data_IF_844490164085
#
_entry.id   IF_844490164085
#
_cell.length_a   1.000
_cell.length_b   1.000
_cell.length_c   1.000
_cell.angle_alpha   90.00
_cell.angle_beta   90.00
_cell.angle_gamma   90.00
#
_symmetry.space_group_name_H-M   'P 1'
#
loop_
_entity.id
_entity.type
_entity.pdbx_description
1 polymer ?
#
# COMPACT_ATOMS: atom_id res chain seq x y z
N UNK A 1 4.06 23.94 7.96
CA UNK A 1 5.93 22.81 7.20
C UNK A 1 5.23 23.89 5.81
N UNK A 2 6.46 24.43 5.18
CA UNK A 2 6.87 24.64 3.84
C UNK A 2 7.46 23.72 3.28
N UNK A 3 6.82 22.76 2.11
CA UNK A 3 8.01 21.86 1.38
C UNK A 3 8.51 22.55 0.23
N UNK A 4 8.09 23.46 -0.28
CA UNK A 4 8.55 24.37 -1.55
C UNK A 4 7.68 25.40 -1.64
N UNK A 5 7.81 25.69 -3.01
CA UNK A 5 7.46 26.77 -3.87
C UNK A 5 6.40 26.09 -5.19
N UNK A 6 6.96 25.09 -5.72
CA UNK A 6 5.96 24.75 -6.97
C UNK A 6 6.31 22.83 -6.84
N UNK A 7 5.04 22.52 -6.61
CA UNK A 7 4.79 20.93 -6.57
C UNK A 7 4.28 20.70 -7.74
N UNK A 8 5.19 19.18 -8.43
CA UNK A 8 4.61 18.11 -9.27
C UNK A 8 3.35 17.30 -8.54
N UNK A 9 2.55 17.69 -9.03
CA UNK A 9 1.55 16.73 -8.36
C UNK A 9 1.47 15.23 -9.36
N UNK A 10 1.56 13.87 -8.47
CA UNK A 10 1.62 13.02 -9.23
C UNK A 10 0.71 12.13 -8.78
N UNK A 11 -0.94 11.80 -9.91
CA UNK A 11 -2.42 11.33 -9.79
C UNK A 11 -2.43 10.48 -10.99
N UNK A 12 -3.36 10.02 -10.51
CA UNK A 12 -3.63 9.08 -11.78
C UNK A 12 -5.61 9.94 -11.84
N UNK A 13 -5.82 9.42 -13.29
CA UNK A 13 -7.26 10.05 -14.20
C UNK A 13 -8.38 9.82 -12.74
N UNK A 14 -8.09 9.05 -11.94
CA UNK A 14 -9.64 8.65 -11.26
C UNK A 14 -9.75 9.81 -9.81
N UNK A 15 -8.48 10.02 -9.74
CA UNK A 15 -8.54 11.96 -8.71
C UNK A 15 -9.13 12.64 -9.27
N UNK A 16 -9.09 13.18 -10.38
CA UNK A 16 -9.74 14.22 -11.36
C UNK A 16 -10.90 13.65 -11.73
N UNK A 17 -11.38 12.54 -12.26
CA UNK A 17 -12.95 12.49 -12.42
C UNK A 17 -13.66 12.21 -11.26
N UNK A 18 -13.17 11.92 -10.16
CA UNK A 18 -14.02 12.37 -8.73
C UNK A 18 -14.38 13.86 -8.02
N UNK A 19 -13.04 14.72 -8.46
CA UNK A 19 -13.22 15.91 -8.19
C UNK A 19 -12.41 16.26 -6.92
N UNK A 20 -11.27 15.22 -6.25
CA UNK A 20 -10.32 15.48 -5.10
C UNK A 20 -9.55 16.14 -5.68
N UNK A 21 -9.15 16.47 -6.59
CA UNK A 21 -7.97 16.92 -7.57
C UNK A 21 -8.05 18.71 -7.25
N UNK A 22 -9.29 19.28 -7.42
CA UNK A 22 -10.05 20.00 -7.20
C UNK A 22 -9.47 20.86 -5.80
N UNK A 23 -10.05 20.15 -5.03
CA UNK A 23 -9.90 20.44 -3.21
C UNK A 23 -8.37 20.37 -2.89
N UNK A 24 -7.52 19.66 -3.64
CA UNK A 24 -6.08 20.28 -3.14
C UNK A 24 -5.94 21.36 -3.97
N UNK A 25 -5.86 21.20 -5.11
CA UNK A 25 -5.39 22.63 -6.03
C UNK A 25 -5.99 23.85 -5.60
N UNK A 26 -7.10 23.69 -5.16
CA UNK A 26 -7.86 25.21 -4.50
C UNK A 26 -7.09 25.18 -3.26
N UNK A 27 -6.47 24.77 -1.93
CA UNK A 27 -5.95 24.74 -1.23
C UNK A 27 -4.15 25.62 -1.87
N UNK A 28 -3.43 24.49 -2.29
CA UNK A 28 -2.51 25.28 -3.34
C UNK A 28 -1.88 26.66 -3.25
N UNK A 29 -3.39 27.30 -4.36
CA UNK A 29 -3.44 28.27 -4.83
C UNK A 29 -4.19 29.16 -3.55
N UNK A 30 -4.57 29.10 -3.04
CA UNK A 30 -4.82 30.15 -1.64
C UNK A 30 -3.52 30.35 -0.86
N UNK A 31 -2.69 30.02 -0.48
CA UNK A 31 -1.33 29.27 -0.55
C UNK A 31 0.11 30.11 -1.23
N UNK A 32 -0.88 30.05 -2.04
CA UNK A 32 0.27 30.86 -3.32
C UNK A 32 1.63 29.96 -3.65
N UNK A 33 1.45 28.83 -3.53
CA UNK A 33 2.02 27.34 -4.34
C UNK A 33 1.84 27.31 -5.64
N UNK A 34 2.68 27.12 -6.68
CA UNK A 34 2.17 26.70 -7.94
C UNK A 34 2.37 25.32 -7.63
N UNK A 35 1.81 24.75 -9.08
CA UNK A 35 1.19 23.62 -9.56
C UNK A 35 2.13 22.45 -10.62
N UNK A 36 2.30 21.74 -11.25
CA UNK A 36 2.04 21.08 -11.99
C UNK A 36 0.94 19.31 -11.76
N UNK A 37 0.08 19.22 -12.95
CA UNK A 37 -0.22 18.08 -12.32
C UNK A 37 0.28 16.75 -13.90
N UNK A 38 1.02 14.85 -12.81
CA UNK A 38 1.34 14.35 -13.97
C UNK A 38 0.05 13.69 -13.46
N UNK A 39 -0.93 13.18 -14.63
CA UNK A 39 -2.13 12.37 -14.57
C UNK A 39 -2.05 11.61 -15.13
N UNK A 40 -0.53 10.82 -15.26
CA UNK A 40 -0.79 10.06 -16.60
C UNK A 40 -0.65 8.45 -15.70
N UNK A 41 -0.61 8.50 -14.72
CA UNK A 41 -0.38 7.47 -14.00
C UNK A 41 -1.38 6.47 -14.33
N UNK A 42 -1.46 5.20 -14.18
CA UNK A 42 -2.41 4.19 -14.81
C UNK A 42 -2.20 3.14 -14.86
N UNK A 43 -2.59 1.61 -14.09
CA UNK A 43 -2.08 0.65 -13.82
C UNK A 43 -0.62 0.70 -12.80
N UNK A 44 -0.38 0.13 -13.01
CA UNK A 44 1.54 -0.54 -12.28
C UNK A 44 2.06 0.50 -12.93
N UNK A 45 2.86 1.51 -11.96
CA UNK A 45 3.95 2.22 -12.08
C UNK A 45 5.32 1.53 -13.44
N UNK A 46 5.37 2.51 -14.36
CA UNK A 46 6.70 1.66 -14.96
C UNK A 46 7.74 2.99 -15.08
N UNK A 47 8.94 2.61 -15.98
CA UNK A 47 10.03 3.00 -15.72
C UNK A 47 9.86 4.22 -16.96
N UNK A 48 8.55 4.40 -17.92
CA UNK A 48 8.56 5.25 -18.50
C UNK A 48 7.75 6.12 -18.14
N UNK A 49 6.96 5.90 -17.27
CA UNK A 49 6.19 6.94 -16.46
C UNK A 49 6.78 7.18 -15.60
N UNK A 50 7.81 6.88 -15.11
CA UNK A 50 8.86 7.52 -14.17
C UNK A 50 9.42 8.55 -15.20
N UNK A 51 10.12 7.88 -16.05
CA UNK A 51 10.97 8.86 -16.79
C UNK A 51 10.45 10.32 -16.95
N UNK A 52 9.43 10.06 -17.70
CA UNK A 52 8.23 11.70 -18.14
C UNK A 52 8.01 11.95 -16.99
N UNK A 53 7.81 11.47 -15.64
CA UNK A 53 7.58 12.73 -14.35
C UNK A 53 8.87 13.01 -13.77
N UNK A 54 9.54 12.72 -14.49
CA UNK A 54 11.15 13.23 -13.93
C UNK A 54 11.25 14.30 -14.75
N UNK A 55 10.74 14.49 -15.92
CA UNK A 55 11.13 15.13 -16.99
C UNK A 55 10.05 16.18 -16.87
N UNK A 56 9.21 15.82 -16.61
CA UNK A 56 7.90 17.19 -16.10
C UNK A 56 8.36 18.18 -14.88
N UNK A 57 8.93 17.15 -13.82
CA UNK A 57 9.11 17.93 -12.86
C UNK A 57 10.69 18.66 -12.94
N UNK A 58 11.56 19.06 -13.77
CA UNK A 58 12.94 18.98 -13.76
C UNK A 58 12.54 20.39 -15.06
N UNK A 59 11.43 20.13 -16.45
CA UNK A 59 11.15 21.23 -17.33
C UNK A 59 10.08 22.29 -16.57
N UNK A 60 9.81 21.98 -15.73
CA UNK A 60 8.92 23.08 -14.89
C UNK A 60 9.90 23.68 -13.22
N UNK A 61 10.57 23.10 -13.38
CA UNK A 61 11.37 23.86 -12.13
C UNK A 61 10.59 23.72 -10.89
N UNK A 62 9.57 22.21 -10.77
CA UNK A 62 9.58 21.91 -9.19
C UNK A 62 10.64 21.79 -8.06
N UNK A 63 9.95 21.70 -6.79
CA UNK A 63 11.10 21.86 -5.94
C UNK A 63 10.62 20.74 -4.68
N UNK A 64 9.25 20.32 -5.13
CA UNK A 64 8.76 19.15 -3.94
C UNK A 64 7.66 18.19 -5.06
N UNK A 65 7.36 17.19 -4.20
CA UNK A 65 6.45 16.25 -4.63
C UNK A 65 5.09 16.05 -3.97
N UNK A 66 3.54 16.11 -4.58
CA UNK A 66 3.29 15.33 -4.21
C UNK A 66 2.42 14.14 -4.85
N UNK A 67 2.42 12.78 -4.49
CA UNK A 67 1.87 11.86 -4.68
C UNK A 67 0.36 11.87 -3.95
N UNK A 68 -0.62 11.75 -5.06
CA UNK A 68 -2.30 11.56 -4.65
C UNK A 68 -3.30 10.66 -5.27
N UNK A 69 -3.47 9.66 -4.72
CA UNK A 69 -4.11 8.29 -5.06
C UNK A 69 -3.62 7.17 -4.51
N UNK A 70 -4.20 6.61 -4.88
CA UNK A 70 -3.72 4.84 -4.88
C UNK A 70 -2.05 4.75 -4.82
N UNK A 71 -1.65 3.60 -4.38
CA UNK A 71 -0.38 3.12 -4.27
C UNK A 71 0.55 3.73 -5.53
N UNK A 72 -0.06 3.50 -6.28
CA UNK A 72 1.02 4.00 -7.75
C UNK A 72 1.12 5.10 -8.04
N UNK A 73 0.47 6.06 -7.88
CA UNK A 73 0.63 7.45 -7.92
C UNK A 73 2.16 7.99 -6.96
N UNK A 74 1.71 7.41 -5.55
CA UNK A 74 2.51 7.44 -4.72
C UNK A 74 3.97 6.33 -4.96
N UNK A 75 4.16 5.43 -5.46
CA UNK A 75 5.65 4.87 -5.55
C UNK A 75 5.87 5.85 -6.83
N UNK A 76 4.95 6.24 -7.91
CA UNK A 76 5.55 6.97 -8.87
C UNK A 76 6.63 8.22 -8.13
N UNK A 77 5.62 8.84 -7.41
CA UNK A 77 6.34 10.25 -6.89
C UNK A 77 7.91 9.65 -6.18
N UNK A 78 7.70 8.84 -5.38
CA UNK A 78 8.77 8.00 -4.82
C UNK A 78 10.03 8.43 -5.99
N UNK A 79 9.82 7.30 -6.72
CA UNK A 79 10.40 7.11 -8.11
C UNK A 79 11.21 8.32 -9.10
N UNK A 80 9.88 9.27 -9.20
CA UNK A 80 10.58 10.17 -9.96
C UNK A 80 11.65 10.83 -8.77
N UNK A 81 11.26 10.88 -7.66
CA UNK A 81 12.05 11.62 -6.40
C UNK A 81 13.59 11.29 -6.63
N UNK A 82 13.42 9.75 -6.68
CA UNK A 82 14.68 9.06 -6.74
C UNK A 82 15.37 9.52 -8.65
N UNK A 83 15.03 9.64 -9.21
CA UNK A 83 15.37 9.78 -10.61
C UNK A 83 15.84 11.48 -10.43
N UNK A 84 14.96 12.19 -10.49
CA UNK A 84 15.77 13.44 -10.90
C UNK A 84 17.03 14.41 -9.56
N UNK A 85 17.42 13.64 -8.22
CA UNK A 85 18.16 13.76 -7.59
C UNK A 85 19.46 12.47 -8.03
N UNK A 86 18.70 11.44 -8.39
CA UNK A 86 20.03 10.30 -8.33
C UNK A 86 21.07 10.59 -9.52
N UNK A 87 21.08 11.20 -10.76
CA UNK A 87 22.10 11.34 -11.64
C UNK A 87 22.06 10.46 -12.24
N UNK A 88 20.99 9.11 -12.38
CA UNK A 88 20.92 8.24 -13.42
C UNK A 88 19.65 8.74 -14.56
N UNK A 89 19.75 8.23 -15.73
CA UNK A 89 19.20 8.50 -16.80
C UNK A 89 17.88 7.15 -16.49
N UNK A 90 17.79 6.01 -16.11
CA UNK A 90 16.46 5.08 -15.73
C UNK A 90 16.70 4.74 -14.17
N UNK A 91 15.00 4.56 -13.68
CA UNK A 91 15.12 4.23 -12.50
C UNK A 91 15.70 2.68 -12.45
N UNK A 92 15.79 2.21 -13.17
CA UNK A 92 16.09 0.70 -13.52
C UNK A 92 17.66 0.12 -12.92
N UNK A 93 18.26 1.44 -13.07
CA UNK A 93 19.61 1.29 -12.42
C UNK A 93 19.95 1.21 -11.05
N UNK A 94 18.67 1.52 -10.21
CA UNK A 94 18.76 0.96 -8.68
C UNK A 94 18.40 -0.20 -8.58
N UNK A 95 17.64 -1.12 -9.51
CA UNK A 95 17.50 -2.63 -9.18
C UNK A 95 18.55 -3.32 -8.18
N UNK A 96 17.95 -3.56 -7.01
CA UNK A 96 19.00 -4.21 -6.35
C UNK A 96 20.01 -3.49 -5.17
N UNK A 97 19.77 -2.04 -5.78
CA UNK A 97 20.46 -1.46 -5.11
C UNK A 97 19.41 -0.70 -3.54
N UNK A 98 20.25 -0.31 -2.59
CA UNK A 98 19.49 0.24 -1.36
C UNK A 98 19.91 2.23 -2.06
N UNK A 99 19.15 2.88 -1.42
CA UNK A 99 18.54 4.24 -2.19
C UNK A 99 19.25 5.26 -1.12
N UNK A 100 20.13 6.14 -0.91
CA UNK A 100 20.76 6.52 0.05
C UNK A 100 20.81 8.06 0.13
N UNK A 101 20.45 8.45 -1.18
CA UNK A 101 20.88 10.06 -1.83
C UNK A 101 18.92 10.31 -1.72
N UNK A 102 19.06 11.69 -0.75
CA UNK A 102 18.17 12.16 -0.24
C UNK A 102 17.25 12.34 -1.89
N UNK A 103 15.80 12.37 -1.49
CA UNK A 103 14.89 12.61 -2.88
C UNK A 103 14.40 13.98 -2.28
N UNK A 104 13.72 15.15 -3.44
CA UNK A 104 12.99 16.15 -2.93
C UNK A 104 11.86 15.85 -1.93
N UNK A 105 11.81 16.58 -1.11
CA UNK A 105 10.34 16.71 -0.20
C UNK A 105 9.26 15.68 -1.15
N UNK A 106 8.43 15.18 -0.03
CA UNK A 106 7.30 14.52 -0.74
C UNK A 106 6.00 14.23 0.29
N UNK A 107 4.75 14.80 -0.21
CA UNK A 107 3.71 14.71 0.88
C UNK A 107 3.09 13.16 0.08
N UNK A 108 2.31 12.50 0.92
CA UNK A 108 1.78 11.50 0.41
C UNK A 108 0.16 11.61 0.74
N UNK A 109 -0.55 11.30 -0.13
CA UNK A 109 -1.92 11.62 0.05
C UNK A 109 -3.05 10.14 -0.78
N UNK A 110 -2.89 9.64 0.33
CA UNK A 110 -3.99 8.24 -0.15
C UNK A 110 -5.24 8.34 -0.56
N UNK A 111 -5.61 7.59 -1.56
CA UNK A 111 -6.77 7.22 -1.72
C UNK A 111 -7.46 5.84 -1.40
N UNK A 112 -6.56 4.83 -1.22
CA UNK A 112 -7.13 3.02 -0.88
C UNK A 112 -6.14 3.00 0.60
N UNK A 113 -7.08 2.19 0.72
CA UNK A 113 -6.78 1.57 2.28
C UNK A 113 -6.37 0.38 1.99
N UNK A 114 -4.72 0.25 1.49
CA UNK A 114 -4.02 -0.90 1.42
C UNK A 114 -2.53 -1.37 1.55
N UNK A 115 -2.22 -0.42 0.28
CA UNK A 115 -0.65 -0.49 0.43
C UNK A 115 0.14 -0.13 1.76
N UNK A 116 -0.03 1.58 2.21
CA UNK A 116 0.72 1.94 3.05
C UNK A 116 1.75 2.50 2.60
N UNK A 117 1.84 2.84 1.29
CA UNK A 117 2.92 3.44 0.45
C UNK A 117 3.46 4.75 0.91
N UNK A 118 2.58 5.79 1.46
CA UNK A 118 2.43 6.90 2.27
C UNK A 118 3.41 6.88 3.75
N UNK A 119 4.21 5.55 4.59
CA UNK A 119 4.72 5.10 5.68
C UNK A 119 5.71 4.48 5.06
N UNK A 120 5.82 3.74 3.74
CA UNK A 120 6.90 2.72 3.23
C UNK A 120 7.93 3.76 3.05
N UNK A 121 9.35 2.82 3.22
CA UNK A 121 11.04 3.13 2.32
C UNK A 121 10.81 2.22 1.11
N UNK A 122 9.96 1.65 0.48
CA UNK A 122 9.29 0.96 -0.88
C UNK A 122 8.35 1.48 -1.69
N UNK A 123 9.18 1.59 -2.88
CA UNK A 123 8.45 1.71 -4.40
C UNK A 123 8.51 0.32 -5.29
N UNK A 124 7.37 0.19 -5.77
CA UNK A 124 7.26 -0.83 -6.47
C UNK A 124 7.02 -0.48 -8.12
N UNK A 125 7.89 -0.67 -8.91
CA UNK A 125 8.22 -0.01 -10.58
C UNK A 125 8.17 -0.92 -11.20
N UNK A 126 7.69 -1.40 -12.30
CA UNK A 126 7.92 -2.33 -13.65
C UNK A 126 8.82 -1.71 -14.47
N UNK A 127 9.35 -2.37 -14.52
CA UNK A 127 11.06 -2.15 -15.51
C UNK A 127 10.33 -2.98 -16.80
N UNK A 128 10.01 -2.32 -18.19
CA UNK A 128 9.14 -2.53 -19.03
C UNK A 128 9.96 -3.32 -20.06
N UNK A 129 11.95 -3.05 -19.83
CA UNK A 129 12.65 -3.79 -20.99
C UNK A 129 12.97 -4.89 -20.61
N UNK A 130 12.67 -5.40 -19.07
CA UNK A 130 13.30 -6.41 -18.81
C UNK A 130 12.20 -7.21 -18.40
N UNK A 131 11.11 -6.95 -18.08
CA UNK A 131 9.49 -7.82 -17.90
C UNK A 131 9.73 -7.95 -16.52
N UNK A 132 10.41 -6.90 -15.80
CA UNK A 132 10.48 -7.22 -14.03
C UNK A 132 9.96 -6.43 -13.28
N UNK A 133 9.32 -6.92 -12.17
CA UNK A 133 8.99 -6.18 -11.04
C UNK A 133 9.81 -5.64 -10.23
N UNK A 134 10.59 -3.96 -10.17
CA UNK A 134 11.36 -4.06 -8.98
C UNK A 134 10.87 -3.53 -7.72
N UNK A 135 11.22 -3.43 -6.89
CA UNK A 135 11.47 -3.30 -5.37
C UNK A 135 12.34 -2.31 -4.88
N UNK A 136 11.92 -1.41 -5.36
CA UNK A 136 13.43 -0.27 -4.89
C UNK A 136 13.08 0.10 -3.59
N UNK A 137 14.30 0.37 -2.69
CA UNK A 137 14.14 0.70 -1.41
C UNK A 137 15.53 1.54 -0.72
N UNK A 138 14.94 2.76 0.29
CA UNK A 138 15.46 3.59 0.74
C UNK A 138 14.90 4.24 1.85
N UNK A 139 15.69 4.73 3.16
CA UNK A 139 14.97 5.47 3.74
C UNK A 139 14.35 6.50 3.96
N UNK A 140 15.49 7.35 2.19
CA UNK A 140 14.82 8.45 2.10
C UNK A 140 13.51 8.65 1.07
N UNK A 141 13.31 7.29 0.64
CA UNK A 141 12.23 7.32 0.16
C UNK A 141 10.71 7.55 1.33
N UNK A 142 10.84 7.53 2.75
CA UNK A 142 9.83 7.73 3.83
C UNK A 142 9.23 9.27 3.26
N UNK A 143 7.45 9.65 2.86
CA UNK A 143 7.66 10.61 2.64
C UNK A 143 7.84 11.46 3.90
N UNK A 144 8.09 12.75 3.49
CA UNK A 144 7.80 13.89 4.85
C UNK A 144 6.96 13.67 5.49
N UNK A 145 5.66 14.18 5.05
CA UNK A 145 4.10 13.71 5.02
C UNK A 145 3.22 13.24 4.63
N UNK A 146 2.29 12.51 5.49
CA UNK A 146 1.73 11.74 5.36
C UNK A 146 0.20 12.17 5.56
N UNK A 147 -0.51 12.49 4.91
CA UNK A 147 -2.41 12.53 4.91
C UNK A 147 -3.42 11.48 4.73
N UNK A 148 -3.43 10.54 5.79
CA UNK A 148 -4.10 9.77 5.73
C UNK A 148 -6.35 10.20 5.96
N UNK A 149 -6.20 10.97 5.14
CA UNK A 149 -7.82 11.01 5.31
C UNK A 149 -8.77 10.03 4.57
N UNK A 150 -9.40 9.67 5.02
CA UNK A 150 -10.82 8.65 4.89
C UNK A 150 -12.01 8.96 3.39
N UNK A 151 -12.06 10.10 3.21
CA UNK A 151 -12.97 10.91 2.53
C UNK A 151 -12.35 10.49 1.01
N UNK A 152 -10.94 10.31 0.66
CA UNK A 152 -10.35 9.95 -0.25
C UNK A 152 -10.89 8.72 -0.69
N UNK A 153 -11.32 7.79 -0.21
CA UNK A 153 -11.18 6.46 -0.07
C UNK A 153 -12.95 6.26 -0.40
N UNK A 154 -14.25 7.22 0.04
CA UNK A 154 -15.29 6.57 -0.23
C UNK A 154 -15.77 6.55 -0.91
N UNK A 155 -15.47 7.10 -2.88
CA UNK A 155 -15.41 6.72 -3.70
C UNK A 155 -14.31 5.46 -4.48
N UNK A 156 -14.15 4.42 -3.41
CA UNK A 156 -13.29 3.30 -4.14
C UNK A 156 -14.45 2.36 -3.97
N UNK A 157 -14.28 1.76 -5.84
CA UNK A 157 -15.33 0.23 -6.13
C UNK A 157 -15.24 -0.59 -4.93
N UNK A 158 -16.31 -1.41 -4.87
CA UNK A 158 -16.16 -2.65 -3.87
C UNK A 158 -15.00 -3.19 -4.32
N UNK A 159 -15.28 -3.95 -5.37
CA UNK A 159 -13.30 -4.58 -6.34
C UNK A 159 -12.15 -3.77 -5.60
N UNK A 160 -11.80 -2.75 -5.60
CA UNK A 160 -10.84 -1.90 -5.10
C UNK A 160 -10.98 -2.03 -3.48
N UNK A 161 -11.49 -1.76 -2.91
CA UNK A 161 -11.67 -1.98 -1.62
C UNK A 161 -11.46 -3.41 -0.48
N UNK A 162 -12.48 -4.41 -1.35
CA UNK A 162 -11.45 -6.09 -1.19
C UNK A 162 -10.30 -5.88 -1.56
N UNK A 163 -9.77 -5.82 -2.69
CA UNK A 163 -8.49 -6.01 -2.99
C UNK A 163 -7.02 -5.13 -1.97
N UNK A 164 -7.69 -3.71 -1.54
CA UNK A 164 -6.66 -3.44 -1.00
C UNK A 164 -6.39 -3.47 0.62
N UNK A 165 -7.74 -3.98 0.71
CA UNK A 165 -7.99 -4.17 2.06
C UNK A 165 -7.49 -5.61 2.92
N UNK A 166 -7.75 -6.81 1.81
CA UNK A 166 -6.75 -7.87 2.16
C UNK A 166 -5.31 -7.50 1.81
N UNK A 167 -4.88 -6.66 0.69
CA UNK A 167 -3.45 -6.31 0.94
C UNK A 167 -3.01 -5.71 2.23
N UNK A 168 -3.50 -5.54 2.76
CA UNK A 168 -3.50 -4.41 4.06
C UNK A 168 -3.23 -5.68 5.34
N UNK A 169 -4.60 -6.79 5.38
CA UNK A 169 -4.54 -7.80 6.37
C UNK A 169 -3.19 -8.62 6.13
N UNK A 170 -2.59 -9.02 4.57
CA UNK A 170 -1.51 -9.66 3.83
C UNK A 170 -0.58 -9.32 5.21
N UNK A 171 -0.17 -7.63 4.75
CA UNK A 171 1.03 -6.63 5.00
C UNK A 171 1.08 -7.26 6.89
N UNK A 172 0.15 -6.66 7.50
CA UNK A 172 -0.07 -7.06 8.97
C UNK A 172 0.19 -8.33 9.16
N UNK A 173 -0.40 -9.31 9.00
CA UNK A 173 -0.45 -10.95 9.66
C UNK A 173 1.00 -11.18 8.94
N UNK A 174 1.74 -11.05 7.83
CA UNK A 174 2.94 -11.45 7.48
C UNK A 174 4.08 -10.50 8.51
N UNK A 175 4.01 -9.37 8.48
CA UNK A 175 4.46 -8.47 9.23
C UNK A 175 4.58 -9.04 11.01
N UNK A 176 3.61 -9.45 11.49
CA UNK A 176 3.48 -9.99 12.75
C UNK A 176 3.99 -11.38 12.96
N UNK A 177 4.36 -12.10 11.38
CA UNK A 177 4.23 -13.41 11.80
C UNK A 177 5.93 -13.99 11.11
N UNK A 178 6.82 -12.79 10.75
CA UNK A 178 8.03 -12.32 10.39
C UNK A 178 8.92 -12.32 11.69
N UNK A 179 9.66 -13.12 11.26
CA UNK A 179 11.68 -12.91 12.15
C UNK A 179 11.85 -11.76 12.27
N UNK A 180 11.80 -10.88 11.94
CA UNK A 180 12.02 -9.23 11.99
C UNK A 180 10.97 -8.62 12.50
N UNK A 181 10.01 -9.08 13.16
CA UNK A 181 9.04 -8.84 13.91
C UNK A 181 9.42 -7.92 15.41
N UNK A 182 9.42 -7.07 16.09
CA UNK A 182 9.02 -6.55 17.30
C UNK A 182 7.90 -6.17 17.90
N UNK A 183 8.30 -6.21 19.36
CA UNK A 183 7.13 -5.39 20.02
C UNK A 183 6.27 -4.36 19.46
N UNK A 184 7.08 -3.26 18.98
CA UNK A 184 6.26 -2.31 18.17
C UNK A 184 5.61 -2.59 17.28
N UNK A 185 6.23 -3.36 15.88
CA UNK A 185 5.80 -3.71 15.11
C UNK A 185 4.29 -4.59 15.33
N UNK A 186 4.53 -5.11 16.41
CA UNK A 186 3.25 -6.51 16.59
C UNK A 186 2.15 -5.82 17.66
N UNK A 187 2.19 -4.79 18.07
CA UNK A 187 1.23 -3.69 18.57
C UNK A 187 0.34 -3.05 17.40
N UNK A 188 0.75 -2.50 16.47
CA UNK A 188 0.26 -1.97 15.38
C UNK A 188 -0.21 -3.11 14.30
N UNK A 189 0.62 -4.16 14.17
CA UNK A 189 0.21 -5.11 13.02
C UNK A 189 -1.31 -5.80 14.06
N UNK A 190 -1.47 -5.86 15.37
CA UNK A 190 -2.64 -6.57 15.85
C UNK A 190 -3.58 -5.29 15.97
N UNK A 191 -3.23 -4.08 15.90
CA UNK A 191 -4.27 -3.37 15.93
C UNK A 191 -5.14 -3.07 14.63
N UNK A 192 -4.12 -2.81 13.29
CA UNK A 192 -4.78 -3.16 12.07
C UNK A 192 -5.44 -3.96 11.51
N UNK A 193 -5.17 -5.64 12.24
CA UNK A 193 -5.30 -6.55 11.62
C UNK A 193 -7.07 -6.73 12.86
N UNK A 194 -6.99 -6.21 13.51
CA UNK A 194 -8.47 -6.18 14.24
C UNK A 194 -9.37 -5.39 13.67
N UNK A 195 -8.94 -4.30 13.15
CA UNK A 195 -9.75 -3.05 12.46
C UNK A 195 -10.30 -3.89 11.11
N UNK A 196 -9.69 -4.10 10.34
CA UNK A 196 -9.58 -4.99 8.92
C UNK A 196 -10.76 -6.35 8.96
N UNK A 197 -10.39 -6.94 10.57
CA UNK A 197 -11.52 -8.13 10.45
C UNK A 197 -13.05 -7.86 10.77
N UNK A 198 -13.26 -6.48 11.36
CA UNK A 198 -14.33 -5.88 12.03
C UNK A 198 -15.09 -4.70 10.74
N UNK A 199 -14.09 -4.11 9.96
CA UNK A 199 -14.61 -2.98 9.09
C UNK A 199 -14.12 -3.23 7.88
N UNK A 200 -13.59 -3.98 7.64
CA UNK A 200 -13.48 -4.18 6.01
C UNK A 200 -14.96 -5.00 5.40
N UNK A 201 -15.55 -5.76 5.77
CA UNK A 201 -16.85 -6.28 5.42
C UNK A 201 -17.94 -5.09 5.50
N UNK A 202 -17.90 -4.24 6.61
CA UNK A 202 -18.50 -2.77 6.34
C UNK A 202 -18.53 -2.37 5.41
N UNK A 203 -17.16 -1.22 4.90
CA UNK A 203 -16.74 -0.68 4.09
C UNK A 203 -16.78 -1.57 2.82
N UNK A 204 -16.75 -2.52 2.34
CA UNK A 204 -17.87 -3.29 1.66
C UNK A 204 -18.77 -3.34 1.05
N UNK A 205 -19.72 -3.74 2.05
CA UNK A 205 -21.18 -3.17 2.13
C UNK A 205 -21.67 -2.13 1.47
N UNK A 206 -20.96 -0.90 2.36
CA UNK A 206 -21.81 0.04 2.43
C UNK A 206 -20.21 0.83 2.13
N UNK A 207 -19.90 1.53 0.87
CA UNK A 207 -18.70 2.11 0.44
C UNK A 207 -18.88 3.69 1.65
N UNK A 208 -19.82 4.18 1.70
CA UNK A 208 -20.16 5.52 2.85
C UNK A 208 -20.61 5.59 4.10
N UNK A 209 -20.19 4.58 4.61
CA UNK A 209 -19.59 3.90 5.91
C UNK A 209 -18.09 4.58 6.14
N UNK A 210 -18.02 6.07 6.87
CA UNK A 210 -17.32 6.90 7.07
C UNK A 210 -16.51 6.28 8.19
N UNK A 211 -17.12 5.51 9.51
CA UNK A 211 -16.49 5.05 10.24
C UNK A 211 -15.31 3.61 9.87
N UNK A 212 -16.17 2.80 9.00
CA UNK A 212 -16.03 1.86 8.53
C UNK A 212 -14.54 2.44 7.67
N UNK A 213 -14.34 3.58 6.74
CA UNK A 213 -13.39 3.66 5.68
C UNK A 213 -12.73 4.35 6.36
N UNK A 214 -12.61 5.24 7.80
CA UNK A 214 -11.55 5.77 8.60
C UNK A 214 -10.80 4.65 9.27
N UNK A 215 -11.54 3.74 10.05
CA UNK A 215 -10.78 2.34 10.30
C UNK A 215 -9.75 1.73 9.30
N UNK A 216 -10.51 1.54 8.28
CA UNK A 216 -9.52 0.74 6.95
C UNK A 216 -8.77 1.81 6.57
N UNK A 217 -8.13 3.11 6.75
CA UNK A 217 -7.44 4.26 6.35
C UNK A 217 -6.31 4.23 7.42
N UNK A 218 -6.35 3.96 8.50
CA UNK A 218 -5.85 3.55 9.91
C UNK A 218 -4.88 2.29 10.09
N UNK A 219 -6.02 1.50 9.50
CA UNK A 219 -5.35 0.11 9.61
C UNK A 219 -4.55 -0.15 8.63
N UNK A 220 -4.46 0.98 7.20
CA UNK A 220 -3.60 0.53 6.55
C UNK A 220 -2.61 1.03 6.60
N UNK A 221 -2.52 2.32 7.01
CA UNK A 221 -1.20 3.20 7.45
C UNK A 221 -0.63 2.19 8.70
N UNK A 222 -1.40 1.68 9.96
CA UNK A 222 -0.30 0.31 10.44
C UNK A 222 0.13 -0.57 9.93
N UNK A 223 -0.63 -1.47 9.37
CA UNK A 223 -0.12 -2.23 8.56
C UNK A 223 1.55 -1.37 7.26
N UNK A 224 1.67 -0.35 6.86
CA UNK A 224 2.62 -0.14 6.40
C UNK A 224 3.32 0.06 7.29
N UNK A 225 3.54 1.08 8.61
CA UNK A 225 4.65 0.69 9.98
C UNK A 225 5.23 -0.75 9.71
N UNK A 226 4.06 -1.62 9.75
CA UNK A 226 4.57 -3.02 10.41
C UNK A 226 5.32 -3.69 8.66
N UNK A 227 5.10 -3.40 8.05
CA UNK A 227 5.87 -4.09 6.95
C UNK A 227 7.52 -3.14 6.46
N UNK A 228 7.27 -1.44 7.37
CA UNK A 228 8.69 -0.99 7.41
C UNK A 228 9.64 -1.30 7.91
N UNK A 229 9.29 -1.76 9.24
CA UNK A 229 10.13 -1.62 10.12
C UNK A 229 9.87 -3.45 10.77
N UNK A 230 9.49 -4.16 9.83
CA UNK A 230 9.60 -5.43 10.24
C UNK A 230 10.25 -6.17 8.68
N UNK A 231 9.00 -6.80 8.14
CA UNK A 231 9.20 -7.67 6.89
C UNK A 231 7.65 -8.25 6.11
N UNK A 232 7.36 -8.33 4.49
CA UNK A 232 6.59 -8.93 4.25
C UNK A 232 7.66 -10.52 4.12
N UNK A 233 6.26 -11.56 4.03
CA UNK A 233 6.84 -13.07 4.05
C UNK A 233 6.61 -13.49 2.62
N UNK A 234 6.09 -15.38 3.12
CA UNK A 234 6.04 -16.04 1.88
C UNK A 234 4.67 -15.28 1.01
N UNK A 235 3.40 -15.02 1.72
CA UNK A 235 2.12 -14.74 0.45
C UNK A 235 2.64 -13.12 -0.58
N UNK A 236 3.89 -12.57 0.26
CA UNK A 236 4.32 -11.52 -1.23
C UNK A 236 5.46 -12.17 -2.00
N UNK A 237 6.22 -12.81 -1.04
CA UNK A 237 7.31 -13.69 -2.15
C UNK A 237 6.73 -14.46 -3.14
N UNK A 238 5.52 -14.78 -3.43
CA UNK A 238 4.93 -15.76 -4.46
C UNK A 238 4.26 -14.95 -5.40
N UNK A 239 2.92 -13.81 -4.46
CA UNK A 239 2.29 -12.97 -5.32
C UNK A 239 3.22 -12.06 -6.19
N UNK A 240 4.38 -12.09 -6.09
CA UNK A 240 5.29 -10.63 -7.26
C UNK A 240 5.29 -11.60 -8.40
N UNK A 241 5.71 -12.78 -8.41
CA UNK A 241 5.93 -13.15 -9.63
C UNK A 241 4.64 -13.36 -10.62
N UNK A 242 3.73 -13.93 -9.81
CA UNK A 242 2.42 -13.99 -10.11
C UNK A 242 1.84 -12.73 -10.93
N UNK A 243 2.04 -11.60 -10.33
CA UNK A 243 1.52 -10.17 -10.77
C UNK A 243 2.19 -10.23 -12.17
N UNK A 244 4.08 -9.52 -12.18
CA UNK A 244 4.41 -9.75 -13.02
C UNK A 244 4.36 -10.41 -14.22
N UNK A 245 3.95 -11.55 -13.96
CA UNK A 245 3.87 -12.85 -15.50
C UNK A 245 2.19 -12.82 -15.68
N UNK A 246 1.67 -12.60 -15.13
CA UNK A 246 0.38 -12.74 -15.78
C UNK A 246 -1.09 -11.43 -15.43
N UNK A 247 -0.25 -10.60 -14.87
CA UNK A 247 -0.71 -9.13 -14.85
C UNK A 247 -1.87 -8.98 -14.21
N UNK A 248 -2.31 -9.77 -12.88
CA UNK A 248 -3.18 -9.64 -11.47
C UNK A 248 -2.75 -8.88 -10.69
N UNK A 249 -3.84 -8.02 -10.48
CA UNK A 249 -3.70 -6.66 -9.67
C UNK A 249 -3.23 -7.47 -8.39
N UNK A 250 -1.90 -6.30 -7.36
CA UNK A 250 -1.41 -6.97 -6.29
C UNK A 250 -1.83 -7.10 -5.09
N UNK A 251 -3.05 -6.84 -4.66
CA UNK A 251 -4.10 -7.32 -3.68
C UNK A 251 -4.75 -8.39 -3.87
N UNK A 252 -5.07 -8.63 -5.17
CA UNK A 252 -5.52 -10.10 -5.83
C UNK A 252 -5.12 -11.15 -5.52
N UNK A 253 -3.60 -10.89 -6.13
CA UNK A 253 -2.72 -12.10 -6.20
C UNK A 253 -2.36 -12.24 -4.63
N UNK A 254 -2.17 -11.19 -3.91
CA UNK A 254 -2.19 -11.84 -2.51
C UNK A 254 -3.01 -12.15 -1.89
N UNK A 255 -4.46 -11.74 -2.13
CA UNK A 255 -5.43 -12.68 -1.47
C UNK A 255 -6.20 -14.33 -2.16
N UNK A 256 -5.34 -14.42 -3.33
CA UNK A 256 -5.61 -15.56 -3.74
C UNK A 256 -4.51 -16.74 -3.10
N UNK A 257 -3.31 -16.06 -2.70
CA UNK A 257 -2.17 -16.92 -1.73
C UNK A 257 -2.33 -16.48 -0.43
N UNK A 258 -3.20 -15.90 0.22
CA UNK A 258 -2.91 -15.34 1.50
C UNK A 258 -3.27 -16.98 2.21
N UNK A 259 -4.77 -17.71 2.46
CA UNK A 259 -4.91 -18.79 3.03
C UNK A 259 -3.91 -20.03 2.69
N UNK A 260 -3.49 -20.19 1.62
CA UNK A 260 -2.99 -21.43 1.43
C UNK A 260 -1.44 -21.08 1.80
N UNK A 261 -0.75 -20.08 2.04
CA UNK A 261 0.62 -19.60 2.10
C UNK A 261 1.04 -19.67 4.10
N UNK A 262 -0.09 -19.00 4.30
CA UNK A 262 -0.35 -18.63 6.22
C UNK A 262 -0.56 -20.69 6.75
N UNK A 263 -1.30 -20.96 5.81
CA UNK A 263 -1.52 -22.78 6.48
C UNK A 263 0.01 -23.47 6.12
N UNK A 264 0.84 -23.11 5.17
CA UNK A 264 1.86 -23.75 5.15
C UNK A 264 2.68 -23.25 6.16
N UNK A 265 2.37 -21.82 7.02
CA UNK A 265 3.24 -21.18 7.63
C UNK A 265 2.81 -21.73 9.16
N UNK A 266 2.06 -21.91 9.32
CA UNK A 266 0.78 -21.94 10.68
C UNK A 266 1.77 -22.85 11.88
N UNK A 267 2.56 -24.39 10.85
CA UNK A 267 2.61 -25.43 12.07
C UNK A 267 4.32 -24.67 13.15
N UNK A 268 5.07 -23.73 12.38
CA UNK A 268 5.79 -23.06 12.57
C UNK A 268 5.65 -21.48 13.52
N UNK A 269 4.61 -21.21 13.68
CA UNK A 269 4.15 -19.99 14.16
C UNK A 269 3.02 -20.33 15.35
N UNK A 270 2.62 -21.13 15.78
CA UNK A 270 0.71 -21.94 16.32
C UNK A 270 0.39 -20.63 17.25
N UNK A 271 1.39 -20.21 18.41
CA UNK A 271 1.75 -19.03 19.06
C UNK A 271 1.19 -17.60 18.46
N UNK A 272 2.26 -17.34 17.66
CA UNK A 272 1.66 -16.14 16.83
C UNK A 272 0.49 -16.24 16.47
N UNK A 273 -0.11 -16.84 15.71
CA UNK A 273 -1.59 -16.92 14.87
C UNK A 273 -2.36 -17.22 16.05
N UNK A 274 -2.15 -17.90 17.45
CA UNK A 274 -3.18 -17.82 18.27
C UNK A 274 -3.75 -16.73 18.55
N UNK A 275 -2.85 -15.85 19.22
CA UNK A 275 -2.75 -14.37 19.98
C UNK A 275 -4.14 -13.41 18.58
N UNK A 276 -3.72 -13.99 17.34
CA UNK A 276 -4.20 -13.23 15.84
C UNK A 276 -5.85 -14.11 16.31
N UNK A 277 -5.84 -15.01 17.04
CA UNK A 277 -7.40 -15.44 16.21
C UNK A 277 -8.09 -15.14 17.31
N UNK A 278 -7.46 -14.82 19.01
CA UNK A 278 -8.22 -14.34 20.17
C UNK A 278 -8.25 -12.95 20.04
N UNK A 279 -7.56 -12.18 19.21
CA UNK A 279 -7.60 -10.97 19.47
C UNK A 279 -8.23 -10.38 18.70
N UNK A 280 -8.70 -11.21 17.31
CA UNK A 280 -9.92 -10.85 16.33
C UNK A 280 -11.16 -11.47 17.30
N UNK A 281 -11.08 -12.18 18.05
CA UNK A 281 -12.39 -12.80 18.89
C UNK A 281 -12.80 -13.84 18.14
N UNK A 282 -12.48 -14.76 16.69
CA UNK A 282 -12.41 -15.89 16.02
C UNK A 282 -11.98 -16.98 17.26
N UNK A 283 -11.59 -16.99 17.85
CA UNK A 283 -10.84 -17.92 18.86
C UNK A 283 -11.21 -17.63 20.16
N UNK A 284 -11.36 -18.20 21.08
CA UNK A 284 -11.46 -18.53 22.86
C UNK A 284 -10.03 -18.31 23.38
N UNK A 285 -10.22 -17.60 24.66
CA UNK A 285 -8.91 -17.58 25.49
C UNK A 285 -8.80 -19.37 26.03
N UNK A 286 -9.57 -20.36 26.42
CA UNK A 286 -9.74 -21.56 26.50
C UNK A 286 -9.14 -22.70 25.15
N UNK A 287 -9.32 -21.93 23.76
CA UNK A 287 -8.92 -22.63 22.89
C UNK A 287 -7.34 -23.08 22.91
N UNK A 288 -6.35 -24.29 22.52
CA UNK A 288 -5.39 -24.48 22.67
C UNK A 288 -4.34 -23.46 21.29
N UNK A 289 -3.06 -23.40 21.21
CA UNK A 289 -2.72 -22.31 20.61
C UNK A 289 -2.89 -22.72 18.92
N UNK A 290 -2.97 -24.71 18.92
CA UNK A 290 -3.19 -24.82 17.25
C UNK A 290 -4.76 -24.92 16.94
N UNK A 291 -5.63 -25.23 17.74
CA UNK A 291 -7.10 -24.63 17.80
C UNK A 291 -7.20 -23.21 17.48
N UNK A 292 -6.73 -22.35 18.24
CA UNK A 292 -7.29 -20.87 17.67
C UNK A 292 -6.14 -20.24 16.62
N UNK A 293 -5.20 -20.77 16.25
CA UNK A 293 -4.63 -20.56 14.84
C UNK A 293 -4.94 -20.68 13.79
N UNK A 294 -5.56 -22.38 14.02
CA UNK A 294 -6.53 -23.14 12.91
C UNK A 294 -7.99 -22.33 12.31
N UNK A 295 -8.51 -21.69 13.42
CA UNK A 295 -9.64 -20.74 13.81
C UNK A 295 -9.00 -19.11 13.28
N UNK A 296 -8.33 -18.84 13.55
CA UNK A 296 -7.86 -17.76 12.51
C UNK A 296 -7.46 -17.81 11.13
N UNK A 297 -7.50 -18.74 10.15
CA UNK A 297 -7.18 -19.20 9.54
C UNK A 297 -8.38 -19.08 8.84
N UNK A 298 -9.38 -19.53 9.27
CA UNK A 298 -10.83 -19.98 9.19
C UNK A 298 -11.68 -18.66 9.08
N UNK A 299 -11.19 -17.93 10.14
CA UNK A 299 -11.56 -16.16 10.25
C UNK A 299 -11.23 -15.23 8.85
N UNK A 300 -9.96 -15.91 8.68
CA UNK A 300 -9.37 -15.07 7.27
C UNK A 300 -10.41 -15.20 6.11
N UNK A 301 -10.60 -16.78 5.90
CA UNK A 301 -11.56 -17.20 4.51
C UNK A 301 -12.60 -16.38 4.35
N UNK A 302 -13.58 -16.66 6.00
CA UNK A 302 -14.62 -15.90 5.73
C UNK A 302 -14.63 -13.95 5.60
N UNK A 303 -13.39 -13.32 5.95
CA UNK A 303 -13.29 -12.60 5.76
C UNK A 303 -13.29 -11.98 4.17
N UNK A 304 -11.91 -13.01 3.43
CA UNK A 304 -12.13 -13.19 2.05
C UNK A 304 -12.93 -13.47 1.25
N UNK A 305 -13.64 -14.49 1.88
CA UNK A 305 -14.89 -15.18 0.98
C UNK A 305 -16.32 -13.87 0.58
N UNK A 306 -16.38 -13.04 1.47
CA UNK A 306 -17.41 -12.69 1.32
C UNK A 306 -17.09 -11.02 1.11
N UNK A 307 -16.08 -11.33 -0.54
CA UNK A 307 -15.68 -9.99 -0.63
C UNK A 307 -14.96 -10.12 -1.98
N UNK A 308 -14.90 -11.43 -1.88
CA UNK A 308 -13.72 -12.19 -3.20
C UNK A 308 -14.63 -13.39 -3.45
N UNK A 309 -15.84 -13.22 -4.56
CA UNK A 309 -16.17 -14.30 -5.47
C UNK A 309 -15.44 -14.42 -6.28
N UNK A 310 -14.31 -15.35 -6.02
CA UNK A 310 -13.67 -15.20 -7.61
C UNK A 310 -14.80 -16.01 -8.73
N UNK A 311 -14.72 -15.71 -9.90
CA UNK A 311 -14.99 -16.78 -10.92
C UNK A 311 -14.58 -17.71 -10.33
N UNK A 312 -15.16 -18.85 -10.18
CA UNK A 312 -14.96 -20.17 -10.30
C UNK A 312 -13.98 -20.48 -11.47
N UNK A 313 -12.39 -20.25 -11.74
CA UNK A 313 -12.18 -21.34 -13.19
C UNK A 313 -12.30 -22.92 -12.83
N UNK A 314 -13.72 -23.00 -13.62
CA UNK A 314 -14.09 -24.55 -13.67
C UNK A 314 -12.90 -25.23 -14.46
#
# INVERSE_FOLDING_TARGET
CKLGKKALIVTGQSMIKQGHMAALTDILEDNGIEYVIDSKISGEPTDVMISEGAKMYTDNNCDFLIGFGGGSPLDSAKAIGVLVTGGVENISDYNGKFITKPIPPLAAIPSTAGTGSEVTKFTAIADTRNQIKMLLKGDVLIPVIAIVDSQFTMNAPKSVTAATGLDALTHAVEAYTSRLATPQTDLYAISAIKKIFKYLPKAYMDGKDIEAREAMSVAAYEAGICINNSSVTLVHGMSRPIGALFHVPHGISNAMLLKSCLSYALSGAYERFAILGRETGVASHIDSDETAAHKFLDGISAVSYTHLTLPTIA
#
